data_IF_081052325276
#
_entry.id   IF_081052325276
#
_cell.length_a   1.000
_cell.length_b   1.000
_cell.length_c   1.000
_cell.angle_alpha   90.00
_cell.angle_beta   90.00
_cell.angle_gamma   90.00
#
_symmetry.space_group_name_H-M   'P 1'
#
loop_
_entity.id
_entity.type
_entity.pdbx_description
1 polymer ?
#
# COMPACT_ATOMS: atom_id res chain seq x y z
N UNK A 1 67.89 39.81 44.35
CA UNK A 1 67.72 40.19 42.65
C UNK A 1 66.55 39.71 42.39
N UNK A 2 65.51 39.95 42.56
CA UNK A 2 63.58 40.09 42.54
C UNK A 2 63.27 41.38 42.38
N UNK A 3 63.08 41.80 41.59
CA UNK A 3 62.11 43.84 41.37
C UNK A 3 61.95 44.32 40.38
N UNK A 4 62.12 43.60 39.43
CA UNK A 4 61.67 44.47 37.84
C UNK A 4 60.65 43.32 36.56
N UNK A 5 59.83 42.80 37.57
CA UNK A 5 58.95 41.77 36.55
C UNK A 5 57.15 42.02 36.76
N UNK A 6 57.13 43.54 37.41
CA UNK A 6 55.73 43.89 37.73
C UNK A 6 55.53 45.47 36.79
N UNK A 7 55.77 45.78 36.34
CA UNK A 7 55.34 47.24 36.01
C UNK A 7 55.44 47.05 34.17
N UNK A 8 55.61 46.15 33.38
CA UNK A 8 55.41 46.04 31.98
C UNK A 8 53.93 44.86 31.64
N UNK A 9 53.16 44.74 32.87
CA UNK A 9 52.00 43.67 32.67
C UNK A 9 50.30 45.09 32.76
N UNK A 10 50.67 46.43 32.73
CA UNK A 10 49.63 47.08 33.21
C UNK A 10 49.53 48.05 32.04
N UNK A 11 50.37 48.10 30.93
CA UNK A 11 50.14 49.29 29.62
C UNK A 11 49.46 48.50 28.54
N UNK A 12 49.31 47.35 28.66
CA UNK A 12 48.74 46.98 27.24
C UNK A 12 47.53 46.60 27.16
N UNK A 13 46.88 46.97 28.28
CA UNK A 13 45.36 46.33 28.81
C UNK A 13 44.32 47.35 28.31
N UNK A 14 44.89 48.89 27.91
CA UNK A 14 44.02 49.73 27.68
C UNK A 14 43.98 49.85 26.19
N UNK A 15 44.34 49.36 25.43
CA UNK A 15 44.29 49.89 23.56
C UNK A 15 43.65 48.71 22.71
N UNK A 16 43.04 47.54 23.76
CA UNK A 16 41.89 46.44 23.03
C UNK A 16 40.88 46.98 23.49
N UNK A 17 40.42 47.87 23.59
CA UNK A 17 38.64 48.54 24.14
C UNK A 17 38.01 49.31 23.04
N UNK A 18 38.78 49.70 22.16
CA UNK A 18 38.20 50.90 21.05
C UNK A 18 37.79 49.84 19.94
N UNK A 19 38.04 48.74 19.73
CA UNK A 19 37.66 48.16 18.23
C UNK A 19 36.55 47.08 18.03
N UNK A 20 36.11 47.28 19.31
CA UNK A 20 34.15 46.46 19.10
C UNK A 20 33.41 47.13 18.62
N UNK A 21 33.50 48.56 17.64
CA UNK A 21 32.57 49.92 17.27
C UNK A 21 32.09 49.88 16.31
N UNK A 22 32.39 48.52 15.04
CA UNK A 22 32.37 48.92 13.60
C UNK A 22 31.59 47.30 13.24
N UNK A 23 31.63 46.63 13.52
CA UNK A 23 30.34 45.49 12.96
C UNK A 23 29.38 46.23 12.81
N UNK A 24 29.56 46.56 11.50
CA UNK A 24 28.26 47.21 10.57
C UNK A 24 26.67 46.16 10.72
N UNK A 25 26.08 46.85 11.67
CA UNK A 25 24.37 46.18 11.17
C UNK A 25 24.31 46.21 9.84
N UNK A 26 24.29 45.36 8.90
CA UNK A 26 23.87 45.07 7.71
C UNK A 26 22.24 45.55 7.60
N UNK A 27 21.75 46.06 6.92
CA UNK A 27 19.87 46.41 7.47
C UNK A 27 19.88 44.76 6.85
N UNK A 28 19.06 43.94 7.52
CA UNK A 28 18.30 43.14 7.02
C UNK A 28 17.51 43.35 6.01
N UNK A 29 17.71 43.03 4.95
CA UNK A 29 16.77 43.14 3.71
C UNK A 29 15.72 42.36 3.91
N UNK A 30 14.65 42.70 4.54
CA UNK A 30 13.50 41.92 4.70
C UNK A 30 13.04 41.58 3.19
N UNK A 31 13.54 39.97 2.92
CA UNK A 31 12.95 39.82 1.53
C UNK A 31 11.43 40.40 1.27
N UNK A 32 11.04 41.09 0.30
CA UNK A 32 9.98 41.49 -0.15
C UNK A 32 9.05 40.26 -0.29
N UNK A 33 7.83 40.22 0.43
CA UNK A 33 6.89 39.63 -0.12
C UNK A 33 6.37 38.98 -1.21
N UNK A 34 6.78 37.87 -2.17
CA UNK A 34 6.75 37.33 -2.85
C UNK A 34 5.35 37.45 -3.69
N UNK A 35 4.67 38.34 -4.22
CA UNK A 35 3.81 38.77 -4.74
C UNK A 35 2.55 37.80 -5.65
N UNK A 36 2.15 36.86 -5.03
CA UNK A 36 1.81 35.44 -6.43
C UNK A 36 0.34 35.32 -5.60
N UNK A 37 -0.49 35.30 -6.91
CA UNK A 37 -1.98 34.80 -6.72
C UNK A 37 -1.50 33.42 -6.95
N UNK A 38 -2.04 32.64 -6.00
CA UNK A 38 -2.29 31.36 -6.18
C UNK A 38 -4.32 30.86 -6.49
N UNK A 39 -4.18 30.22 -7.58
CA UNK A 39 -5.50 29.75 -7.90
C UNK A 39 -5.39 28.30 -7.71
N UNK A 40 -6.63 27.80 -7.95
CA UNK A 40 -6.93 26.45 -7.72
C UNK A 40 -8.26 26.12 -9.09
N UNK A 41 -7.77 24.83 -9.80
CA UNK A 41 -8.62 24.91 -11.14
C UNK A 41 -8.62 23.30 -10.40
N UNK A 42 -10.07 22.70 -11.22
CA UNK A 42 -10.96 21.69 -10.93
C UNK A 42 -11.05 21.03 -12.29
N UNK A 43 -10.67 19.89 -12.89
CA UNK A 43 -10.77 19.39 -14.44
C UNK A 43 -11.54 17.92 -13.66
N UNK A 44 -12.12 17.69 -14.57
CA UNK A 44 -13.00 16.25 -14.43
C UNK A 44 -12.57 15.45 -16.07
N UNK A 45 -12.15 14.55 -16.35
CA UNK A 45 -12.61 13.33 -17.30
C UNK A 45 -13.54 12.15 -16.85
N UNK A 46 -13.86 11.83 -17.82
CA UNK A 46 -14.40 10.16 -17.38
C UNK A 46 -13.88 9.49 -18.30
N UNK A 47 -13.47 8.69 -17.78
CA UNK A 47 -12.77 7.47 -18.67
C UNK A 47 -13.26 5.64 -17.47
N UNK A 48 -13.32 5.55 -19.23
CA UNK A 48 -13.83 3.44 -19.25
C UNK A 48 -13.08 2.81 -18.67
N UNK A 49 -12.88 2.20 -17.68
CA UNK A 49 -12.08 1.15 -16.98
C UNK A 49 -11.36 0.04 -17.91
N UNK A 50 -10.18 -0.34 -18.35
CA UNK A 50 -9.58 -1.08 -19.10
C UNK A 50 -9.20 -2.23 -18.49
N UNK A 51 -9.25 -2.53 -16.82
CA UNK A 51 -8.88 -3.42 -16.05
C UNK A 51 -9.92 -4.00 -15.16
N UNK A 52 -10.02 -5.16 -14.50
CA UNK A 52 -10.19 -5.35 -12.88
C UNK A 52 -9.32 -6.00 -12.26
N UNK A 53 -9.93 -5.94 -11.11
CA UNK A 53 -9.21 -6.57 -9.76
C UNK A 53 -10.18 -7.49 -9.59
N UNK A 54 -9.91 -8.74 -9.32
CA UNK A 54 -10.44 -9.93 -8.56
C UNK A 54 -10.22 -10.55 -7.84
N UNK A 55 -10.89 -10.60 -6.57
CA UNK A 55 -10.56 -10.70 -5.26
C UNK A 55 -11.06 -12.50 -4.76
N UNK A 56 -10.39 -13.62 -5.48
CA UNK A 56 -11.06 -15.06 -5.02
C UNK A 56 -10.43 -15.54 -4.20
N UNK A 57 -11.12 -16.25 -3.29
CA UNK A 57 -10.96 -16.91 -2.07
C UNK A 57 -10.97 -18.39 -2.16
N UNK A 58 -10.32 -19.13 -1.82
CA UNK A 58 -10.78 -20.57 -1.51
C UNK A 58 -10.63 -21.03 -0.21
N UNK A 59 -11.28 -22.07 0.43
CA UNK A 59 -11.55 -21.71 1.49
C UNK A 59 -11.97 -23.86 1.58
N UNK A 60 -11.82 -24.34 2.88
CA UNK A 60 -11.86 -25.57 3.10
C UNK A 60 -11.94 -25.88 4.82
N UNK A 61 -13.03 -26.69 5.53
CA UNK A 61 -13.20 -27.52 6.19
C UNK A 61 -12.58 -28.75 6.27
N UNK A 62 -11.86 -29.34 7.41
CA UNK A 62 -11.99 -30.38 7.74
C UNK A 62 -11.49 -30.75 9.20
N UNK A 63 -11.67 -31.92 9.49
CA UNK A 63 -11.43 -32.49 10.78
C UNK A 63 -10.01 -32.30 11.82
N UNK A 64 -8.80 -31.98 11.18
CA UNK A 64 -7.61 -31.38 11.09
C UNK A 64 -7.31 -30.63 10.33
N UNK A 65 -6.38 -29.61 10.98
CA UNK A 65 -5.76 -28.27 10.58
C UNK A 65 -4.68 -28.71 9.12
N UNK A 66 -4.20 -29.72 9.24
CA UNK A 66 -3.45 -30.36 7.92
C UNK A 66 -4.34 -30.91 6.53
N UNK A 67 -5.23 -31.35 7.14
CA UNK A 67 -6.35 -32.03 6.15
C UNK A 67 -6.99 -30.71 5.53
N UNK A 68 -7.65 -29.41 6.24
CA UNK A 68 -7.91 -28.58 5.65
C UNK A 68 -6.50 -27.43 4.66
N UNK A 69 -5.87 -27.30 5.29
CA UNK A 69 -4.95 -27.10 4.36
C UNK A 69 -4.63 -27.59 3.00
N UNK A 70 -4.52 -29.00 3.19
CA UNK A 70 -4.11 -30.31 1.76
C UNK A 70 -5.08 -29.58 1.17
N UNK A 71 -6.36 -29.72 1.27
CA UNK A 71 -7.90 -29.26 0.33
C UNK A 71 -7.92 -28.01 0.06
N UNK A 72 -7.44 -27.05 0.97
CA UNK A 72 -7.17 -25.55 0.27
C UNK A 72 -5.70 -25.66 -0.47
N UNK A 73 -4.54 -26.27 -0.76
CA UNK A 73 -3.69 -26.23 -1.20
C UNK A 73 -3.94 -26.50 -2.85
N UNK A 74 -4.51 -27.47 -2.78
CA UNK A 74 -5.15 -28.62 -3.84
C UNK A 74 -5.87 -27.48 -4.60
N UNK A 75 -7.24 -27.19 -3.67
CA UNK A 75 -8.30 -26.19 -4.75
C UNK A 75 -7.51 -24.78 -5.33
N UNK A 76 -6.46 -24.35 -4.20
CA UNK A 76 -5.90 -23.07 -4.81
C UNK A 76 -4.99 -23.59 -6.36
N UNK A 77 -4.27 -24.71 -6.47
CA UNK A 77 -3.43 -25.05 -7.23
C UNK A 77 -4.87 -25.36 -8.15
N UNK A 78 -5.55 -25.87 -8.60
CA UNK A 78 -6.71 -25.52 -9.57
C UNK A 78 -7.48 -24.51 -10.29
N UNK A 79 -7.19 -23.73 -9.04
CA UNK A 79 -7.78 -22.04 -9.67
C UNK A 79 -6.69 -21.19 -10.26
N UNK A 80 -5.14 -21.50 -9.75
CA UNK A 80 -3.98 -20.83 -10.17
C UNK A 80 -4.14 -21.40 -11.99
N UNK A 81 -3.57 -23.02 -12.05
CA UNK A 81 -4.31 -23.34 -13.64
C UNK A 81 -5.50 -22.59 -14.55
N UNK A 82 -6.67 -22.94 -13.85
CA UNK A 82 -7.95 -22.08 -14.60
C UNK A 82 -7.31 -20.89 -14.74
N UNK A 83 -6.99 -19.92 -14.16
CA UNK A 83 -6.65 -18.82 -14.28
C UNK A 83 -5.34 -18.57 -15.62
N UNK A 84 -4.40 -19.80 -15.26
CA UNK A 84 -3.79 -19.22 -16.49
C UNK A 84 -4.17 -19.75 -18.28
N UNK A 85 -5.10 -20.76 -17.79
CA UNK A 85 -5.65 -21.24 -19.43
C UNK A 85 -6.45 -19.79 -19.74
N UNK A 86 -7.02 -19.22 -18.90
CA UNK A 86 -7.65 -17.93 -19.31
C UNK A 86 -6.76 -17.06 -19.90
N UNK A 87 -5.66 -17.32 -19.78
CA UNK A 87 -4.57 -16.55 -20.04
C UNK A 87 -4.14 -15.11 -19.22
N UNK A 88 -4.51 -15.59 -17.99
CA UNK A 88 -3.80 -14.29 -17.10
C UNK A 88 -2.62 -14.85 -16.58
N UNK A 89 -1.63 -13.72 -17.03
CA UNK A 89 -0.34 -13.89 -16.29
C UNK A 89 -0.03 -13.81 -15.25
N UNK A 90 1.62 -15.19 -14.89
CA UNK A 90 1.55 -15.67 -13.09
C UNK A 90 1.65 -14.13 -12.50
N UNK A 91 2.50 -13.29 -13.11
CA UNK A 91 2.73 -11.44 -12.25
C UNK A 91 1.46 -11.19 -11.84
N UNK A 92 0.49 -11.45 -12.16
CA UNK A 92 -0.73 -10.83 -12.45
C UNK A 92 -2.00 -11.89 -11.34
N UNK A 93 -1.51 -12.97 -10.69
CA UNK A 93 -1.95 -13.52 -9.67
C UNK A 93 -0.48 -13.93 -8.23
N UNK A 94 -1.71 -12.85 -7.37
CA UNK A 94 -0.87 -12.85 -6.62
C UNK A 94 -1.52 -13.41 -5.16
N UNK A 95 -1.37 -14.24 -4.18
CA UNK A 95 -1.09 -14.89 -3.20
C UNK A 95 -1.01 -13.89 -2.18
N UNK A 96 -2.35 -13.77 -1.18
CA UNK A 96 -2.65 -12.28 -0.68
C UNK A 96 -2.90 -13.02 0.86
N UNK A 97 -3.13 -13.98 0.83
CA UNK A 97 -2.92 -14.72 2.71
C UNK A 97 -3.40 -16.16 2.30
N UNK A 98 -2.95 -16.35 3.55
CA UNK A 98 -3.50 -18.38 3.99
C UNK A 98 -3.42 -18.23 5.60
N UNK A 99 -4.36 -18.77 5.94
CA UNK A 99 -4.69 -18.86 7.40
C UNK A 99 -5.31 -20.04 7.60
N UNK A 100 -4.84 -20.67 8.88
CA UNK A 100 -6.09 -21.43 9.20
C UNK A 100 -6.47 -21.56 10.78
N UNK A 101 -7.67 -21.51 10.81
CA UNK A 101 -8.60 -21.61 12.42
C UNK A 101 -9.32 -22.79 12.64
N UNK A 102 -9.36 -22.87 14.14
CA UNK A 102 -10.38 -23.70 14.36
C UNK A 102 -11.58 -23.50 14.25
N UNK A 103 -12.53 -23.64 14.07
CA UNK A 103 -13.99 -23.57 13.59
C UNK A 103 -14.40 -24.10 15.18
N UNK A 104 -15.30 -23.39 15.70
CA UNK A 104 -16.32 -23.39 17.00
C UNK A 104 -17.39 -23.66 16.61
N UNK A 105 -18.38 -24.69 17.07
CA UNK A 105 -19.80 -24.65 17.44
C UNK A 105 -20.26 -24.17 18.68
N UNK A 106 -21.36 -23.33 19.06
CA UNK A 106 -21.31 -23.05 20.25
C UNK A 106 -22.90 -23.57 20.61
N UNK A 107 -23.03 -24.19 21.70
CA UNK A 107 -24.78 -24.61 22.38
C UNK A 107 -24.83 -24.38 23.54
N UNK A 108 -25.95 -23.97 23.97
CA UNK A 108 -26.15 -23.81 25.09
C UNK A 108 -25.99 -24.69 26.25
N UNK A 109 -25.78 -26.02 26.00
CA UNK A 109 -25.50 -27.15 26.95
C UNK A 109 -24.28 -27.24 27.23
N UNK A 110 -23.73 -26.93 26.21
CA UNK A 110 -22.41 -27.87 26.11
C UNK A 110 -21.07 -26.23 25.81
N UNK A 111 -21.77 -25.60 25.55
CA UNK A 111 -20.60 -24.44 25.37
C UNK A 111 -19.78 -24.10 23.91
N UNK A 112 -18.72 -23.78 23.62
CA UNK A 112 -18.14 -23.72 22.63
C UNK A 112 -17.27 -25.26 22.64
N UNK A 113 -17.23 -25.98 21.51
CA UNK A 113 -16.64 -27.17 20.80
C UNK A 113 -16.19 -26.97 19.58
N UNK A 114 -14.81 -27.16 19.14
CA UNK A 114 -14.47 -27.55 17.95
C UNK A 114 -14.76 -28.24 16.87
N UNK A 115 -15.60 -27.82 16.42
CA UNK A 115 -16.26 -28.57 15.17
C UNK A 115 -15.36 -29.08 13.80
N UNK A 116 -14.13 -28.18 13.51
CA UNK A 116 -13.18 -28.64 12.92
C UNK A 116 -11.77 -27.14 12.32
N UNK A 117 -11.47 -27.45 11.59
CA UNK A 117 -10.42 -26.79 10.97
C UNK A 117 -10.60 -26.16 9.71
N UNK A 118 -11.12 -24.58 9.70
CA UNK A 118 -11.14 -24.03 8.05
C UNK A 118 -9.79 -23.37 7.54
N UNK A 119 -9.40 -23.73 6.72
CA UNK A 119 -8.21 -23.16 5.92
C UNK A 119 -9.00 -21.83 4.49
N UNK A 120 -8.22 -21.17 4.52
CA UNK A 120 -8.41 -20.00 3.93
C UNK A 120 -7.35 -18.92 2.84
N UNK A 121 -7.14 -19.35 2.02
CA UNK A 121 -6.40 -19.02 0.98
C UNK A 121 -6.52 -18.12 -0.08
N UNK A 122 -6.76 -16.42 0.07
CA UNK A 122 -7.08 -15.68 -0.71
C UNK A 122 -6.26 -15.09 -2.00
N UNK A 123 -6.43 -14.58 -2.96
CA UNK A 123 -5.52 -14.44 -4.39
C UNK A 123 -6.02 -12.68 -4.70
N UNK A 124 -5.35 -12.30 -5.26
CA UNK A 124 -5.60 -10.84 -6.00
C UNK A 124 -5.28 -10.95 -7.29
N UNK A 125 -6.12 -10.65 -8.21
CA UNK A 125 -6.03 -11.54 -9.48
C UNK A 125 -6.23 -10.08 -10.33
N UNK A 126 -5.59 -9.64 -11.61
CA UNK A 126 -5.74 -8.25 -12.28
C UNK A 126 -5.87 -8.96 -13.75
N UNK A 127 -7.06 -8.67 -13.96
CA UNK A 127 -7.41 -8.99 -15.66
C UNK A 127 -7.27 -8.04 -16.12
N UNK A 128 -6.47 -7.86 -16.87
CA UNK A 128 -5.84 -6.75 -17.62
C UNK A 128 -7.16 -6.75 -19.14
N UNK A 129 -7.90 -7.01 -19.35
CA UNK A 129 -9.02 -7.24 -20.41
C UNK A 129 -10.45 -7.23 -19.66
N UNK A 130 -10.97 -6.14 -19.25
CA UNK A 130 -12.07 -6.17 -18.45
C UNK A 130 -13.55 -6.75 -19.03
N UNK A 131 -13.35 -6.97 -20.43
CA UNK A 131 -14.62 -7.85 -21.20
C UNK A 131 -14.05 -8.81 -20.69
N UNK A 132 -13.31 -9.72 -20.36
CA UNK A 132 -13.05 -11.14 -20.06
C UNK A 132 -13.31 -11.96 -18.72
N UNK A 133 -14.05 -10.35 -18.14
CA UNK A 133 -13.53 -10.65 -16.75
C UNK A 133 -15.05 -12.04 -16.08
N UNK A 134 -16.10 -11.90 -16.75
CA UNK A 134 -16.67 -13.11 -16.79
C UNK A 134 -16.03 -14.54 -16.62
N UNK A 135 -15.61 -14.49 -18.08
CA UNK A 135 -15.14 -16.07 -18.24
C UNK A 135 -13.75 -16.00 -17.40
N UNK A 136 -13.31 -15.06 -16.95
CA UNK A 136 -12.46 -16.02 -15.96
C UNK A 136 -12.83 -16.18 -14.26
N UNK A 137 -14.06 -15.15 -14.21
CA UNK A 137 -14.69 -15.88 -12.88
C UNK A 137 -15.53 -16.85 -12.82
N UNK A 138 -16.26 -17.63 -14.16
CA UNK A 138 -16.54 -18.56 -14.30
C UNK A 138 -15.25 -20.19 -13.99
N UNK A 139 -14.27 -20.03 -15.14
CA UNK A 139 -13.47 -20.63 -15.13
C UNK A 139 -13.22 -21.15 -13.45
N UNK A 140 -13.06 -19.78 -12.74
CA UNK A 140 -12.37 -19.93 -11.15
C UNK A 140 -13.41 -20.76 -10.50
N UNK A 141 -14.54 -20.27 -10.39
CA UNK A 141 -15.81 -20.89 -9.79
C UNK A 141 -16.08 -22.62 -10.08
N UNK A 142 -15.45 -22.84 -11.59
CA UNK A 142 -15.81 -24.11 -11.94
C UNK A 142 -14.76 -25.29 -11.11
N UNK A 143 -13.17 -24.80 -11.69
CA UNK A 143 -12.20 -25.31 -10.80
C UNK A 143 -12.35 -25.40 -9.47
N UNK A 144 -12.83 -24.70 -8.83
CA UNK A 144 -12.82 -24.63 -7.05
C UNK A 144 -14.32 -24.91 -6.51
N UNK A 145 -15.10 -25.13 -7.01
CA UNK A 145 -16.63 -25.49 -7.27
C UNK A 145 -16.86 -24.84 -5.47
N UNK A 146 -17.46 -25.73 -4.85
CA UNK A 146 -17.84 -25.05 -3.81
C UNK A 146 -16.88 -24.40 -2.71
N UNK A 147 -15.55 -24.53 -2.58
CA UNK A 147 -14.63 -24.57 -2.11
C UNK A 147 -13.85 -22.98 -2.48
N UNK A 148 -14.62 -22.17 -3.57
CA UNK A 148 -14.30 -21.37 -3.86
C UNK A 148 -15.34 -19.77 -3.43
N UNK A 149 -14.94 -18.77 -3.10
CA UNK A 149 -15.65 -17.73 -2.56
C UNK A 149 -15.00 -16.50 -3.36
N UNK A 150 -16.23 -15.41 -4.06
CA UNK A 150 -16.01 -14.41 -4.96
C UNK A 150 -15.85 -13.20 -4.00
N UNK A 151 -14.78 -12.27 -3.70
CA UNK A 151 -14.67 -11.60 -2.53
C UNK A 151 -15.11 -9.69 -3.07
N UNK A 152 -15.04 -9.64 -4.08
CA UNK A 152 -15.40 -8.48 -4.92
C UNK A 152 -14.30 -8.70 -6.61
N UNK A 153 -15.18 -7.41 -7.31
CA UNK A 153 -14.27 -7.46 -8.73
C UNK A 153 -14.76 -5.88 -8.69
N UNK A 154 -13.28 -5.41 -8.94
CA UNK A 154 -13.27 -3.73 -9.05
C UNK A 154 -12.72 -3.49 -10.30
N UNK A 155 -13.24 -2.80 -11.32
CA UNK A 155 -12.82 -1.81 -12.51
C UNK A 155 -11.79 -1.17 -12.30
N UNK A 156 -10.43 -1.09 -12.40
CA UNK A 156 -10.03 0.48 -12.68
C UNK A 156 -9.52 0.74 -14.08
N UNK A 157 -8.01 1.44 -14.04
CA UNK A 157 -7.62 2.12 -15.27
C UNK A 157 -6.48 1.88 -14.87
N UNK A 158 -5.64 1.20 -16.12
CA UNK A 158 -4.32 0.87 -15.73
C UNK A 158 -3.38 2.13 -16.34
N UNK A 159 -4.22 3.15 -16.79
CA UNK A 159 -2.93 4.13 -17.71
C UNK A 159 -3.62 5.51 -16.49
N UNK A 160 -3.92 5.41 -15.38
CA UNK A 160 -4.29 6.55 -14.57
C UNK A 160 -3.42 7.99 -14.64
N UNK A 161 -2.25 7.85 -14.83
CA UNK A 161 -1.07 8.90 -14.79
C UNK A 161 -1.92 9.64 -16.35
N UNK A 162 -2.25 8.88 -17.39
CA UNK A 162 -2.32 9.80 -18.63
C UNK A 162 -3.29 10.61 -18.45
N UNK A 163 -4.62 9.65 -17.67
CA UNK A 163 -6.18 10.71 -17.53
C UNK A 163 -5.98 11.53 -16.36
N UNK A 164 -5.07 11.42 -15.45
CA UNK A 164 -4.29 12.70 -14.62
C UNK A 164 -4.01 13.48 -15.05
N UNK A 165 -3.13 13.23 -16.04
CA UNK A 165 -2.70 14.85 -17.16
C UNK A 165 -3.69 15.48 -17.60
N UNK A 166 -4.66 14.47 -18.70
CA UNK A 166 -6.05 15.19 -19.48
C UNK A 166 -6.92 15.86 -18.50
N UNK A 167 -7.13 15.12 -17.27
CA UNK A 167 -7.86 16.48 -16.28
C UNK A 167 -7.31 17.51 -15.69
N UNK A 168 -5.86 17.21 -15.41
CA UNK A 168 -5.06 18.48 -15.33
C UNK A 168 -5.10 19.87 -16.77
N UNK A 169 -4.99 19.38 -17.75
CA UNK A 169 -5.27 20.29 -18.84
C UNK A 169 -6.48 21.15 -19.03
N UNK A 170 -7.53 19.72 -18.18
CA UNK A 170 -8.98 20.20 -18.37
C UNK A 170 -9.51 21.31 -17.08
N UNK A 171 -8.39 21.77 -16.42
CA UNK A 171 -8.57 22.31 -15.47
C UNK A 171 -8.15 23.50 -15.18
#
# INVERSE_FOLDING_TARGET
>A
MRKHKRTIALALSIISLISVGALGLAPAQAAEPDRHVTVTGVGTISVVPDAVRFYPSVTALASTSKEALATASKTATAVRAALKAQGIATKDIKSSNLSVFPEYNYTQDKGSTIVGYRATQSFTVVIRKAGTAGNVVEAVVGAGNENVMINGIVPFITKGSAAMEEARAAA
#
